data_IF_547835120040
#
_entry.id   IF_547835120040
#
_cell.length_a   1.000
_cell.length_b   1.000
_cell.length_c   1.000
_cell.angle_alpha   90.00
_cell.angle_beta   90.00
_cell.angle_gamma   90.00
#
_symmetry.space_group_name_H-M   'P 1'
#
loop_
_entity.id
_entity.type
_entity.pdbx_description
1 polymer ?
#
# COMPACT_ATOMS: atom_id res chain seq x y z
N UNK A 1 -16.19 -43.96 55.28
CA UNK A 1 -16.79 -43.37 53.43
C UNK A 1 -15.44 -43.39 52.54
N UNK A 2 -16.08 -43.13 51.62
CA UNK A 2 -14.76 -43.28 50.40
C UNK A 2 -14.82 -41.56 49.74
N UNK A 3 -13.70 -41.15 49.81
CA UNK A 3 -12.88 -40.09 49.43
C UNK A 3 -12.68 -39.87 48.59
N UNK A 4 -12.84 -39.24 46.94
CA UNK A 4 -12.21 -39.44 45.73
C UNK A 4 -11.50 -37.94 45.31
N UNK A 5 -10.45 -38.18 44.76
CA UNK A 5 -9.65 -36.88 44.22
C UNK A 5 -8.96 -37.46 42.83
N UNK A 6 -8.86 -36.17 41.91
CA UNK A 6 -8.14 -36.62 41.42
C UNK A 6 -7.09 -35.18 40.84
N UNK A 7 -6.04 -35.13 39.84
CA UNK A 7 -4.93 -34.32 39.65
C UNK A 7 -4.47 -34.96 37.90
N UNK A 8 -3.87 -33.96 37.24
CA UNK A 8 -3.80 -33.49 35.48
C UNK A 8 -2.22 -33.40 36.26
N UNK A 9 -1.29 -33.89 34.98
CA UNK A 9 -0.04 -33.27 35.31
C UNK A 9 -0.06 -32.27 34.48
N UNK A 10 -0.45 -31.01 34.36
CA UNK A 10 -0.51 -30.26 33.28
C UNK A 10 -1.73 -29.17 33.88
N UNK A 11 -1.56 -27.92 33.62
CA UNK A 11 -2.33 -26.86 34.02
C UNK A 11 -3.29 -26.48 32.98
N UNK A 12 -3.00 -27.13 31.78
CA UNK A 12 -4.12 -27.03 30.63
C UNK A 12 -5.11 -27.44 30.91
N UNK A 13 -5.54 -28.55 32.03
CA UNK A 13 -7.00 -29.58 32.12
C UNK A 13 -7.10 -29.50 33.62
N UNK A 14 -8.30 -28.54 33.45
CA UNK A 14 -8.91 -28.55 35.07
C UNK A 14 -9.69 -29.75 35.06
N UNK A 15 -9.30 -30.79 36.37
CA UNK A 15 -9.80 -32.02 37.00
C UNK A 15 -11.05 -31.28 38.32
N UNK A 16 -12.16 -32.05 38.82
CA UNK A 16 -12.76 -32.19 39.35
C UNK A 16 -13.49 -32.89 39.60
N UNK A 17 -13.31 -33.84 40.84
CA UNK A 17 -14.61 -34.60 41.13
C UNK A 17 -15.96 -34.20 42.31
N UNK A 18 -17.28 -34.38 41.76
CA UNK A 18 -18.30 -33.74 42.34
C UNK A 18 -18.69 -35.71 42.78
N UNK A 19 -18.84 -36.26 44.50
CA UNK A 19 -19.09 -36.97 44.10
C UNK A 19 -18.67 -38.33 43.81
N UNK A 20 -19.19 -39.42 43.23
CA UNK A 20 -18.50 -40.33 41.76
C UNK A 20 -18.09 -39.90 40.81
N UNK A 21 -18.47 -38.51 40.33
CA UNK A 21 -18.07 -38.13 38.81
C UNK A 21 -16.79 -37.19 38.66
N UNK A 22 -15.87 -37.83 37.88
CA UNK A 22 -14.87 -36.88 37.09
C UNK A 22 -15.15 -36.10 36.50
N UNK A 23 -14.80 -35.03 36.24
CA UNK A 23 -15.12 -33.95 34.78
C UNK A 23 -13.98 -33.39 35.05
N UNK A 24 -13.27 -33.50 33.44
CA UNK A 24 -12.08 -32.85 32.56
C UNK A 24 -12.79 -31.95 31.74
N UNK A 25 -11.91 -30.42 32.48
CA UNK A 25 -12.26 -29.13 31.38
C UNK A 25 -11.19 -28.90 30.69
N UNK A 26 -10.64 -28.87 29.90
CA UNK A 26 -9.81 -28.14 28.93
C UNK A 26 -9.67 -26.42 29.15
N UNK A 27 -8.78 -25.87 29.58
CA UNK A 27 -8.59 -24.42 29.61
C UNK A 27 -8.85 -23.43 28.05
N UNK A 28 -9.23 -23.18 27.91
CA UNK A 28 -8.96 -22.45 26.51
C UNK A 28 -7.91 -22.49 25.78
N UNK A 29 -7.88 -22.72 24.36
CA UNK A 29 -6.77 -22.71 23.20
C UNK A 29 -5.84 -23.97 23.85
N UNK A 30 -6.07 -24.83 25.11
CA UNK A 30 -5.48 -26.10 25.02
C UNK A 30 -5.67 -27.22 24.60
N UNK A 31 -4.54 -27.95 23.59
CA UNK A 31 -4.25 -29.03 23.20
C UNK A 31 -3.51 -29.76 23.61
N UNK A 32 -3.39 -30.92 23.11
CA UNK A 32 -1.99 -31.99 23.68
C UNK A 32 -2.82 -32.94 24.73
N UNK A 33 -2.07 -33.80 25.11
CA UNK A 33 -2.26 -35.22 25.62
C UNK A 33 -1.74 -34.92 27.45
N UNK A 34 -2.38 -34.86 28.47
CA UNK A 34 -2.32 -35.03 29.76
C UNK A 34 -2.32 -36.33 30.28
N UNK A 35 -1.58 -36.67 31.35
CA UNK A 35 -1.59 -37.26 32.47
C UNK A 35 -3.02 -37.40 33.62
N UNK A 36 -3.82 -38.27 34.01
CA UNK A 36 -4.64 -37.53 34.78
C UNK A 36 -4.59 -38.94 35.99
N UNK A 37 -5.22 -38.97 37.04
CA UNK A 37 -4.50 -39.75 37.67
C UNK A 37 -5.55 -39.02 39.31
N UNK A 38 -6.86 -40.68 39.52
CA UNK A 38 -7.27 -40.89 40.06
C UNK A 38 -7.44 -41.43 41.25
N UNK A 39 -7.77 -40.91 42.39
CA UNK A 39 -7.85 -41.95 43.47
C UNK A 39 -9.10 -41.87 44.76
N UNK A 40 -9.07 -42.94 45.22
CA UNK A 40 -10.22 -43.29 45.83
C UNK A 40 -9.54 -43.34 47.34
N UNK A 41 -10.24 -43.13 48.59
CA UNK A 41 -9.54 -43.33 50.10
C UNK A 41 -10.66 -43.71 50.89
N UNK A 42 -10.77 -44.98 51.42
CA UNK A 42 -11.54 -44.69 53.29
C UNK A 42 -11.09 -44.16 54.23
N UNK A 43 -10.09 -43.24 54.32
CA UNK A 43 -9.12 -42.99 55.40
C UNK A 43 -7.90 -43.67 55.94
N UNK A 44 -8.10 -44.72 55.71
CA UNK A 44 -6.82 -45.92 56.06
C UNK A 44 -5.98 -46.27 54.87
N UNK A 45 -6.43 -46.44 54.17
CA UNK A 45 -5.80 -47.40 52.68
C UNK A 45 -6.09 -46.05 51.61
N UNK A 46 -5.48 -46.13 50.62
CA UNK A 46 -5.50 -45.13 49.22
C UNK A 46 -5.32 -45.74 48.21
N UNK A 47 -6.05 -46.12 46.85
CA UNK A 47 -5.57 -46.63 46.14
C UNK A 47 -5.94 -45.62 44.62
N UNK A 48 -4.86 -45.88 43.43
CA UNK A 48 -5.27 -44.91 42.21
C UNK A 48 -5.12 -45.62 40.93
N UNK A 49 -5.72 -44.94 39.90
CA UNK A 49 -5.65 -45.03 38.56
C UNK A 49 -5.10 -44.26 37.77
N UNK A 50 -4.22 -44.04 36.59
CA UNK A 50 -3.64 -43.27 35.76
C UNK A 50 -4.39 -43.55 34.47
N UNK A 51 -5.06 -42.30 33.37
CA UNK A 51 -5.81 -42.79 32.46
C UNK A 51 -4.65 -41.42 31.34
N UNK A 52 -4.45 -41.79 30.03
CA UNK A 52 -4.32 -40.57 29.14
C UNK A 52 -5.74 -39.63 28.85
N UNK A 53 -5.46 -38.18 28.85
CA UNK A 53 -6.64 -37.64 28.20
C UNK A 53 -6.17 -36.84 26.80
N UNK A 54 -6.86 -36.60 25.57
CA UNK A 54 -6.24 -35.99 24.56
C UNK A 54 -7.14 -34.77 24.48
N UNK A 55 -6.91 -33.23 24.29
CA UNK A 55 -7.28 -32.88 23.72
C UNK A 55 -6.91 -32.65 21.84
N UNK A 56 -7.67 -32.83 21.26
CA UNK A 56 -7.11 -32.78 20.01
C UNK A 56 -7.30 -30.83 19.70
N UNK A 57 -6.14 -30.78 18.55
CA UNK A 57 -6.18 -28.97 18.15
C UNK A 57 -7.36 -29.25 17.14
N UNK A 58 -7.82 -27.91 17.43
CA UNK A 58 -8.75 -27.58 16.70
C UNK A 58 -8.24 -25.99 16.11
N UNK A 59 -8.33 -26.16 14.33
CA UNK A 59 -7.57 -24.80 13.82
C UNK A 59 -8.39 -23.76 14.49
N UNK A 60 -7.27 -22.58 14.61
CA UNK A 60 -7.54 -21.14 15.10
C UNK A 60 -7.20 -20.29 14.16
N UNK A 61 -7.88 -19.12 13.72
CA UNK A 61 -7.44 -17.99 12.83
C UNK A 61 -6.31 -16.95 13.93
N UNK A 62 -5.32 -16.58 13.14
CA UNK A 62 -4.49 -15.42 13.95
C UNK A 62 -5.05 -14.54 14.65
N UNK A 63 -4.87 -13.66 15.53
CA UNK A 63 -5.51 -12.95 16.41
C UNK A 63 -5.23 -11.55 15.75
N UNK A 64 -6.33 -11.10 15.75
CA UNK A 64 -6.28 -9.52 15.78
C UNK A 64 -5.07 -8.62 15.85
N UNK A 65 -4.59 -7.69 15.05
CA UNK A 65 -3.26 -7.18 15.70
C UNK A 65 -3.04 -5.81 14.93
N UNK A 66 -2.81 -5.11 15.40
CA UNK A 66 -2.61 -3.05 15.08
C UNK A 66 -1.42 -2.25 14.35
N UNK A 67 -1.50 -1.71 13.67
CA UNK A 67 -0.72 -1.05 13.16
C UNK A 67 -0.10 0.16 14.49
N UNK A 68 1.70 -0.15 14.41
CA UNK A 68 2.02 0.91 15.21
C UNK A 68 2.63 2.35 14.42
N UNK A 69 2.40 2.27 13.06
CA UNK A 69 2.72 3.32 12.39
C UNK A 69 1.96 4.68 12.36
N UNK A 70 1.71 5.68 11.79
CA UNK A 70 1.29 6.91 11.79
C UNK A 70 -0.18 6.27 10.65
N UNK A 71 -1.37 7.00 10.92
CA UNK A 71 -2.15 6.63 10.09
C UNK A 71 -2.15 7.38 8.39
N UNK A 72 -1.38 8.90 8.45
CA UNK A 72 -1.00 8.94 6.91
C UNK A 72 0.59 9.92 7.49
N UNK A 73 1.63 9.97 6.30
CA UNK A 73 2.64 10.88 6.63
C UNK A 73 2.58 10.88 4.93
N UNK A 74 3.92 12.03 4.88
CA UNK A 74 4.48 12.57 4.07
C UNK A 74 5.89 12.64 3.70
N UNK A 75 6.45 11.84 2.54
CA UNK A 75 8.10 12.03 2.42
C UNK A 75 8.28 12.54 0.95
N UNK A 76 9.31 13.59 1.32
CA UNK A 76 9.87 14.00 -0.10
C UNK A 76 11.30 13.43 -0.69
N UNK A 77 11.05 12.95 -1.53
CA UNK A 77 12.35 12.20 -2.62
C UNK A 77 12.58 13.29 -3.03
N UNK A 78 14.36 12.85 -2.50
CA UNK A 78 15.57 13.89 -2.88
C UNK A 78 16.62 12.87 -3.80
N UNK A 79 17.57 13.40 -4.34
CA UNK A 79 18.81 12.84 -5.10
C UNK A 79 19.78 12.52 -3.85
N UNK A 80 19.40 13.26 -2.21
CA UNK A 80 20.53 13.44 -0.90
C UNK A 80 19.72 12.14 0.10
N UNK A 81 18.42 11.96 -0.19
CA UNK A 81 17.97 11.16 0.80
C UNK A 81 17.78 9.22 0.12
N UNK A 82 17.79 9.08 -1.35
CA UNK A 82 17.37 7.98 -1.52
C UNK A 82 17.54 6.58 -0.60
N UNK A 83 18.82 6.77 0.30
CA UNK A 83 18.94 5.70 1.11
C UNK A 83 17.79 5.59 2.17
N UNK A 84 17.18 6.69 2.77
CA UNK A 84 16.77 6.68 3.72
C UNK A 84 15.33 5.76 3.33
N UNK A 85 14.53 5.61 4.56
CA UNK A 85 13.56 5.02 4.06
C UNK A 85 12.25 4.95 4.86
N UNK A 86 10.94 5.02 4.45
CA UNK A 86 9.92 5.14 5.29
C UNK A 86 9.83 3.37 5.65
N UNK A 87 9.36 3.34 6.99
CA UNK A 87 8.82 1.95 7.83
C UNK A 87 7.71 2.20 7.98
N UNK A 88 7.14 1.22 7.81
CA UNK A 88 5.88 0.52 8.19
C UNK A 88 6.33 -0.32 9.81
N UNK A 89 5.03 -0.45 10.67
CA UNK A 89 5.42 -1.27 12.24
C UNK A 89 3.91 -1.56 12.80
N UNK A 90 3.75 -3.18 13.19
CA UNK A 90 3.10 -3.61 13.88
C UNK A 90 3.28 -3.73 14.80
N UNK A 91 1.79 -3.98 15.60
CA UNK A 91 2.26 -5.18 16.74
C UNK A 91 2.07 -6.79 16.26
N UNK A 92 2.49 -8.00 17.04
CA UNK A 92 2.57 -9.19 16.56
C UNK A 92 1.30 -9.65 16.55
N UNK A 93 0.73 -10.31 15.65
CA UNK A 93 -0.54 -11.28 15.77
C UNK A 93 -0.03 -12.26 16.20
N UNK A 94 -0.68 -13.05 17.57
CA UNK A 94 -0.31 -14.45 18.46
C UNK A 94 -1.34 -15.43 17.62
N UNK A 95 -0.87 -16.89 17.29
CA UNK A 95 -1.33 -18.10 16.98
C UNK A 95 -1.11 -18.93 18.27
N UNK A 96 -2.39 -19.65 18.28
CA UNK A 96 -2.41 -20.32 19.54
C UNK A 96 -2.48 -22.05 19.18
N UNK A 97 -2.21 -22.17 17.77
CA UNK A 97 -1.82 -23.49 17.50
C UNK A 97 -0.38 -24.14 16.96
N UNK A 98 0.53 -22.62 17.89
CA UNK A 98 2.35 -22.70 17.34
C UNK A 98 2.40 -22.85 15.76
N UNK A 99 1.47 -22.17 15.13
CA UNK A 99 1.71 -21.95 13.48
C UNK A 99 2.79 -20.72 13.59
N UNK A 100 3.33 -20.43 12.57
CA UNK A 100 3.94 -19.59 11.96
C UNK A 100 2.89 -17.94 11.81
N UNK A 101 3.29 -17.27 11.91
CA UNK A 101 2.04 -16.06 11.06
C UNK A 101 3.27 -15.39 10.58
N UNK A 102 2.70 -15.55 8.89
CA UNK A 102 3.25 -14.39 8.00
C UNK A 102 2.32 -13.29 8.00
N UNK A 103 2.92 -12.32 7.74
CA UNK A 103 2.33 -10.74 7.46
C UNK A 103 2.40 -10.66 5.78
N UNK A 104 1.36 -10.12 5.53
CA UNK A 104 1.20 -10.00 3.87
C UNK A 104 1.11 -8.31 3.48
N UNK A 105 1.55 -8.01 2.73
CA UNK A 105 1.64 -6.78 2.95
C UNK A 105 1.59 -6.30 1.65
N UNK A 106 0.18 -5.46 1.70
CA UNK A 106 -0.18 -5.01 0.27
C UNK A 106 -0.39 -3.88 -0.28
N UNK A 107 -0.29 -2.83 -1.04
CA UNK A 107 0.18 -1.39 -2.18
C UNK A 107 -0.95 -1.39 -3.03
N UNK A 108 -1.60 -0.05 -2.61
CA UNK A 108 -2.15 0.58 -3.72
C UNK A 108 -1.36 2.11 -4.18
N UNK A 109 -1.19 1.89 -5.22
CA UNK A 109 -0.58 3.30 -6.15
C UNK A 109 -1.78 4.55 -6.61
N UNK A 110 -2.44 5.02 -5.65
CA UNK A 110 -3.59 6.12 -6.50
C UNK A 110 -4.84 5.74 -6.35
N UNK A 111 -5.19 5.44 -7.96
CA UNK A 111 -6.34 4.08 -8.00
C UNK A 111 -5.97 2.77 -8.77
N UNK A 112 -4.66 2.10 -8.82
CA UNK A 112 -4.83 1.34 -9.20
C UNK A 112 -4.76 0.07 -8.51
N UNK A 113 -4.95 -1.01 -9.26
CA UNK A 113 -5.22 -2.53 -8.30
C UNK A 113 -4.67 -2.59 -6.94
N UNK A 114 -4.98 -2.81 -6.00
CA UNK A 114 -4.34 -3.45 -4.98
C UNK A 114 -3.15 -4.58 -5.31
N UNK A 115 -2.01 -4.85 -5.15
CA UNK A 115 -1.10 -5.66 -5.22
C UNK A 115 -0.41 -6.13 -3.77
N UNK A 116 -0.09 -7.39 -3.85
CA UNK A 116 0.69 -7.63 -2.53
C UNK A 116 2.29 -7.53 -3.43
N UNK A 117 2.79 -7.55 -2.41
CA UNK A 117 4.64 -6.55 -2.39
C UNK A 117 5.18 -7.29 -1.57
N UNK A 118 4.75 -7.64 -0.35
CA UNK A 118 5.73 -8.52 0.71
C UNK A 118 4.92 -9.18 1.53
N UNK A 119 6.03 -10.34 1.88
CA UNK A 119 5.38 -11.54 2.97
C UNK A 119 6.63 -11.51 3.65
N UNK A 120 6.14 -11.51 5.03
CA UNK A 120 7.02 -11.49 6.17
C UNK A 120 7.20 -11.95 7.19
N UNK A 121 7.76 -12.59 8.31
CA UNK A 121 7.05 -12.92 9.95
C UNK A 121 7.75 -12.00 10.66
N UNK A 122 8.32 -10.49 9.98
CA UNK A 122 8.95 -10.14 10.97
C UNK A 122 7.67 -8.52 11.08
N UNK A 123 7.90 -7.64 12.30
CA UNK A 123 6.74 -7.17 12.68
C UNK A 123 6.99 -5.50 12.28
N UNK A 124 7.68 -5.62 11.19
CA UNK A 124 8.01 -4.32 10.21
C UNK A 124 8.46 -4.53 9.04
N UNK A 125 8.22 -3.41 7.86
CA UNK A 125 8.76 -3.56 6.68
C UNK A 125 9.26 -1.61 6.67
N UNK A 126 10.34 -2.04 5.72
CA UNK A 126 10.92 -0.86 4.99
C UNK A 126 11.16 -0.67 3.83
N UNK A 127 10.54 0.32 3.28
CA UNK A 127 10.55 0.91 1.69
C UNK A 127 11.52 2.08 1.52
N UNK A 128 12.74 1.82 0.75
CA UNK A 128 13.81 2.92 0.68
C UNK A 128 13.16 3.76 -0.72
N UNK A 129 13.55 5.39 -0.31
CA UNK A 129 12.80 6.25 -1.05
C UNK A 129 13.09 5.95 -2.63
N UNK A 130 14.54 5.65 -2.79
CA UNK A 130 14.89 4.85 -3.97
C UNK A 130 13.41 3.88 -5.08
N UNK A 131 13.77 3.11 -3.67
CA UNK A 131 12.33 2.02 -4.45
C UNK A 131 11.15 2.80 -4.78
N UNK A 132 10.12 3.76 -4.05
CA UNK A 132 9.23 4.72 -4.12
C UNK A 132 9.76 5.41 -5.30
N UNK A 133 11.06 6.32 -5.76
CA UNK A 133 10.98 6.57 -6.80
C UNK A 133 10.64 6.12 -7.96
N UNK A 134 11.22 4.49 -8.00
CA UNK A 134 11.75 3.02 -9.07
C UNK A 134 9.87 2.56 -8.79
N UNK A 135 9.85 2.07 -8.18
CA UNK A 135 8.21 1.19 -8.36
C UNK A 135 6.99 2.09 -7.85
N UNK A 136 6.68 3.05 -7.56
CA UNK A 136 5.65 4.31 -7.64
C UNK A 136 5.29 4.39 -8.13
N UNK A 137 6.26 5.26 -9.35
CA UNK A 137 6.11 5.72 -10.60
C UNK A 137 6.51 5.02 -11.71
N UNK A 138 6.53 4.07 -11.55
CA UNK A 138 7.12 2.98 -12.64
C UNK A 138 5.70 3.54 -13.92
N UNK A 139 4.61 3.74 -14.03
CA UNK A 139 3.61 3.26 -14.59
C UNK A 139 3.22 5.08 -14.90
N UNK A 140 3.63 6.12 -14.15
CA UNK A 140 3.66 7.27 -14.07
C UNK A 140 5.20 8.19 -14.11
N UNK A 141 6.00 7.84 -14.81
CA UNK A 141 7.21 8.44 -14.58
C UNK A 141 7.38 9.88 -14.53
N UNK A 142 6.12 10.47 -15.07
CA UNK A 142 6.43 12.10 -14.93
C UNK A 142 5.53 12.64 -14.27
N UNK A 143 4.53 11.89 -12.90
CA UNK A 143 4.27 12.62 -12.30
C UNK A 143 5.02 13.05 -10.79
N UNK A 144 5.17 13.96 -10.68
CA UNK A 144 5.66 14.70 -8.96
C UNK A 144 5.48 14.02 -7.95
N UNK A 145 3.98 13.32 -7.74
CA UNK A 145 3.22 13.39 -6.66
C UNK A 145 2.45 12.43 -6.97
N UNK A 146 2.64 11.50 -5.91
CA UNK A 146 1.37 9.83 -5.49
C UNK A 146 1.27 10.10 -4.62
N UNK A 147 0.06 9.23 -4.26
CA UNK A 147 -0.26 9.12 -2.48
C UNK A 147 -0.06 7.28 -2.72
N UNK A 148 0.53 6.50 -1.90
CA UNK A 148 0.55 5.21 -1.79
C UNK A 148 -0.23 4.46 -0.59
N UNK A 149 -1.15 3.93 -0.44
CA UNK A 149 -1.95 3.00 0.39
C UNK A 149 -1.23 1.93 0.89
N UNK A 150 -1.07 1.05 2.33
CA UNK A 150 -1.02 0.40 2.35
C UNK A 150 -1.72 -0.49 3.31
N UNK A 151 -2.26 -1.60 2.92
CA UNK A 151 -3.27 -2.26 3.64
C UNK A 151 -2.57 -3.63 4.09
N UNK A 152 -2.74 -4.73 4.58
CA UNK A 152 -1.99 -6.03 5.30
C UNK A 152 -3.00 -7.42 6.75
N UNK A 153 -3.02 -7.95 5.75
CA UNK A 153 -3.10 -9.38 6.37
C UNK A 153 -2.34 -10.49 7.45
N UNK A 154 -2.72 -10.84 8.00
CA UNK A 154 -1.46 -11.85 8.91
C UNK A 154 -2.10 -13.39 8.43
N UNK A 155 -1.71 -14.21 8.31
CA UNK A 155 -2.32 -15.92 8.18
C UNK A 155 -1.26 -16.79 8.54
N UNK A 156 -1.97 -18.00 9.23
CA UNK A 156 -0.97 -19.08 9.42
C UNK A 156 -0.79 -19.86 8.17
N UNK A 157 -0.87 -19.69 6.97
CA UNK A 157 -1.40 -20.62 5.77
C UNK A 157 -2.66 -21.35 5.42
N UNK A 158 -3.69 -20.77 6.92
CA UNK A 158 -4.88 -21.73 6.63
C UNK A 158 -5.93 -20.70 6.55
N UNK A 159 -5.60 -19.46 7.53
CA UNK A 159 -6.97 -18.94 7.66
C UNK A 159 -6.17 -17.14 7.53
N UNK A 160 -6.75 -15.93 7.27
CA UNK A 160 -6.26 -14.69 7.56
C UNK A 160 -7.06 -13.62 8.51
N UNK A 161 -6.19 -12.89 8.94
CA UNK A 161 -7.28 -11.67 9.72
C UNK A 161 -6.90 -10.44 9.14
N UNK A 162 -7.13 -9.24 8.69
CA UNK A 162 -6.93 -8.29 8.78
C UNK A 162 -6.46 -7.25 9.72
N UNK A 163 -5.25 -6.16 9.15
CA UNK A 163 -4.82 -5.69 10.65
C UNK A 163 -5.81 -4.65 10.97
N UNK A 164 -6.00 -4.34 12.23
CA UNK A 164 -7.16 -3.44 12.39
C UNK A 164 -6.95 -1.95 12.02
N UNK A 165 -7.92 -1.17 12.30
CA UNK A 165 -7.88 0.16 11.80
C UNK A 165 -7.70 0.70 10.55
N UNK A 166 -7.38 1.72 10.03
CA UNK A 166 -7.36 2.45 8.58
C UNK A 166 -6.20 1.91 8.01
N UNK A 167 -6.35 1.77 6.61
CA UNK A 167 -4.99 2.01 5.94
C UNK A 167 -4.03 2.94 6.35
N UNK A 168 -2.62 2.74 6.07
CA UNK A 168 -1.77 3.65 6.24
C UNK A 168 -1.65 4.27 4.83
N UNK A 169 -1.56 5.67 4.93
CA UNK A 169 -1.80 6.67 3.63
C UNK A 169 -0.33 7.38 3.79
N UNK A 170 0.28 7.12 2.34
CA UNK A 170 1.88 7.63 2.67
C UNK A 170 1.72 9.07 1.16
N UNK A 171 2.11 10.12 1.56
CA UNK A 171 2.27 11.24 0.28
C UNK A 171 3.04 11.25 -0.50
N UNK A 172 3.17 10.82 -1.57
CA UNK A 172 4.72 10.72 -1.84
C UNK A 172 5.05 11.92 -3.09
N UNK A 173 6.30 12.58 -2.57
CA UNK A 173 6.81 13.86 -3.44
C UNK A 173 8.08 13.67 -3.82
N UNK A 174 8.19 13.79 -5.26
CA UNK A 174 9.65 13.70 -5.65
C UNK A 174 9.67 14.62 -6.73
N UNK A 175 9.25 15.84 -6.74
CA UNK A 175 9.21 17.15 -7.43
C UNK A 175 10.98 17.57 -7.78
N UNK A 176 11.54 17.05 -6.16
CA UNK A 176 12.74 17.48 -6.87
C UNK A 176 14.01 16.61 -7.03
N UNK A 177 13.70 15.48 -6.70
CA UNK A 177 14.17 14.08 -7.52
C UNK A 177 14.29 14.39 -9.08
N UNK A 178 12.91 14.43 -9.53
CA UNK A 178 12.82 14.44 -10.98
C UNK A 178 13.93 15.80 -11.89
N UNK A 179 13.89 16.81 -11.05
CA UNK A 179 14.30 18.02 -11.11
C UNK A 179 15.94 18.20 -11.37
N UNK A 180 16.64 16.62 -10.35
CA UNK A 180 17.47 16.34 -10.20
C UNK A 180 18.16 15.30 -11.33
N UNK A 181 17.46 14.26 -11.72
CA UNK A 181 17.56 13.59 -12.21
C UNK A 181 18.41 13.81 -13.93
N UNK A 182 19.67 14.32 -14.24
CA UNK A 182 20.07 13.81 -15.22
C UNK A 182 19.32 14.89 -16.63
N UNK A 183 18.67 16.21 -15.79
CA UNK A 183 18.12 17.11 -16.99
C UNK A 183 18.10 18.21 -15.79
N UNK A 184 19.20 19.07 -15.44
CA UNK A 184 19.44 19.91 -15.47
C UNK A 184 18.60 21.01 -16.20
N UNK A 185 18.71 22.06 -15.79
CA UNK A 185 17.51 23.53 -16.73
C UNK A 185 17.49 22.86 -18.37
N UNK A 186 16.75 22.59 -18.56
CA UNK A 186 16.96 22.59 -20.34
C UNK A 186 18.11 23.13 -20.79
N UNK A 187 18.86 23.15 -21.61
CA UNK A 187 19.49 23.62 -22.93
C UNK A 187 18.88 24.22 -23.48
N UNK A 188 18.05 23.91 -24.23
CA UNK A 188 17.19 24.47 -25.40
C UNK A 188 15.78 24.64 -25.25
N UNK A 189 14.73 25.21 -25.98
CA UNK A 189 13.62 25.13 -25.78
C UNK A 189 12.69 23.97 -26.52
N UNK A 190 11.85 23.02 -25.98
CA UNK A 190 11.19 22.33 -26.61
C UNK A 190 9.93 21.93 -26.51
N UNK A 191 9.51 21.47 -27.44
CA UNK A 191 7.52 21.16 -27.36
C UNK A 191 7.66 19.58 -27.43
N UNK A 192 7.22 18.48 -26.46
CA UNK A 192 7.17 17.05 -26.88
C UNK A 192 6.19 16.68 -27.46
N UNK A 193 5.95 15.68 -28.03
CA UNK A 193 4.70 15.06 -28.06
C UNK A 193 3.72 14.81 -27.07
N UNK A 194 2.69 14.93 -27.43
CA UNK A 194 1.56 14.77 -26.16
C UNK A 194 1.17 13.09 -26.03
N UNK A 195 0.83 13.15 -24.67
CA UNK A 195 1.01 11.31 -24.50
C UNK A 195 -0.31 11.43 -23.12
N UNK A 196 -1.72 10.96 -23.62
CA UNK A 196 -1.39 9.62 -24.50
C UNK A 196 -1.86 10.32 -25.93
N UNK A 197 -1.49 9.81 -26.97
CA UNK A 197 -1.62 10.16 -28.42
C UNK A 197 -1.96 8.99 -29.61
N UNK A 198 -3.41 9.00 -29.83
CA UNK A 198 -4.69 9.67 -29.68
C UNK A 198 -5.04 9.51 -28.25
N UNK A 199 -5.75 10.41 -27.57
CA UNK A 199 -6.19 10.76 -26.23
C UNK A 199 -8.00 10.12 -26.57
N UNK A 200 -8.58 10.15 -25.28
CA UNK A 200 -9.64 10.14 -24.81
C UNK A 200 -10.38 10.78 -23.67
N UNK A 201 -10.79 11.67 -22.72
CA UNK A 201 -10.99 13.53 -23.82
C UNK A 201 -9.53 13.89 -23.16
N UNK A 202 -8.71 12.92 -22.09
CA UNK A 202 -7.49 13.92 -21.68
C UNK A 202 -6.36 13.64 -22.34
N UNK A 203 -4.96 14.69 -22.45
CA UNK A 203 -4.07 14.47 -22.54
C UNK A 203 -2.99 15.45 -21.90
N UNK A 204 -1.70 15.41 -22.14
CA UNK A 204 -0.83 15.97 -21.17
C UNK A 204 0.22 16.17 -22.73
N UNK A 205 0.40 17.48 -22.17
CA UNK A 205 1.22 18.32 -23.09
C UNK A 205 2.79 19.16 -22.76
N UNK A 206 4.01 18.64 -23.20
CA UNK A 206 5.19 18.88 -22.76
C UNK A 206 5.53 19.87 -23.17
N UNK A 207 6.51 20.61 -22.45
CA UNK A 207 7.53 21.62 -23.43
C UNK A 207 8.39 21.51 -22.19
N UNK A 208 9.85 22.07 -22.60
CA UNK A 208 11.31 22.78 -22.01
C UNK A 208 11.13 24.35 -21.83
N UNK A 209 11.86 24.54 -21.04
CA UNK A 209 12.50 25.99 -21.06
C UNK A 209 13.70 26.19 -21.02
N UNK A 210 14.46 26.69 -21.11
CA UNK A 210 16.03 26.58 -20.89
C UNK A 210 16.06 28.10 -19.76
N UNK A 211 15.15 29.22 -20.02
CA UNK A 211 15.44 30.49 -19.09
C UNK A 211 13.86 30.78 -18.60
N UNK A 212 13.93 31.42 -17.82
CA UNK A 212 12.63 32.26 -17.51
C UNK A 212 11.73 32.82 -18.76
N UNK A 213 10.56 32.32 -19.21
CA UNK A 213 10.05 32.86 -20.20
C UNK A 213 8.01 33.04 -20.08
N UNK A 214 8.02 34.39 -20.96
CA UNK A 214 6.09 34.29 -20.89
C UNK A 214 5.93 33.30 -22.14
N UNK A 215 5.41 32.36 -21.61
CA UNK A 215 4.43 31.06 -22.94
C UNK A 215 3.36 31.45 -23.07
N UNK A 216 3.22 31.35 -24.39
CA UNK A 216 1.51 30.81 -24.58
C UNK A 216 1.45 29.71 -25.47
N UNK A 217 0.87 28.81 -25.25
CA UNK A 217 0.22 27.21 -25.92
C UNK A 217 -1.06 27.42 -26.10
N UNK A 218 -1.12 27.59 -27.10
CA UNK A 218 -2.62 27.90 -28.14
C UNK A 218 -2.52 26.29 -28.98
N UNK A 219 -4.13 25.92 -28.93
CA UNK A 219 -4.72 24.45 -29.73
C UNK A 219 -5.48 25.03 -30.47
N UNK A 220 -5.28 24.61 -32.31
CA UNK A 220 -5.73 24.90 -33.63
C UNK A 220 -6.75 23.72 -33.79
N UNK A 221 -8.10 23.62 -34.71
CA UNK A 221 -8.37 22.57 -35.02
C UNK A 221 -7.81 22.61 -36.80
N UNK A 222 -7.97 21.60 -37.26
CA UNK A 222 -7.39 22.14 -38.92
C UNK A 222 -8.02 22.94 -40.26
N UNK A 223 -8.93 24.02 -39.29
CA UNK A 223 -9.12 25.00 -40.15
C UNK A 223 -8.65 25.78 -39.73
N UNK A 224 -7.44 26.21 -38.45
CA UNK A 224 -6.62 26.89 -38.31
C UNK A 224 -7.08 27.75 -37.11
N UNK A 225 -8.32 27.64 -36.76
CA UNK A 225 -8.82 28.21 -35.67
C UNK A 225 -9.05 27.77 -34.41
N UNK A 226 -8.63 29.18 -33.71
CA UNK A 226 -7.99 29.10 -32.14
C UNK A 226 -8.92 28.41 -31.08
N UNK A 227 -8.66 27.23 -30.51
CA UNK A 227 -9.67 26.30 -29.77
C UNK A 227 -9.70 26.74 -28.14
N UNK A 228 -8.50 26.83 -27.80
CA UNK A 228 -8.06 27.07 -26.91
C UNK A 228 -6.52 27.65 -26.28
N UNK A 229 -6.25 28.01 -25.29
CA UNK A 229 -5.28 28.93 -25.02
C UNK A 229 -4.83 29.03 -23.53
N UNK A 230 -3.38 28.61 -23.41
CA UNK A 230 -3.19 28.82 -22.28
C UNK A 230 -1.79 29.88 -22.28
N UNK A 231 -2.08 31.03 -21.31
CA UNK A 231 -1.14 32.28 -20.94
C UNK A 231 -0.35 31.78 -19.85
N UNK A 232 0.48 31.75 -19.72
CA UNK A 232 1.57 31.87 -18.52
C UNK A 232 2.75 32.84 -18.75
N UNK A 233 2.96 33.78 -17.24
CA UNK A 233 3.98 34.51 -17.37
C UNK A 233 4.71 34.86 -16.58
N UNK A 234 6.36 34.77 -17.25
CA UNK A 234 7.25 34.34 -15.93
C UNK A 234 7.46 33.03 -15.74
N UNK A 235 7.19 32.13 -16.46
CA UNK A 235 7.52 30.53 -16.24
C UNK A 235 8.73 30.59 -15.67
N UNK A 236 9.47 29.75 -14.71
CA UNK A 236 10.19 29.51 -14.63
C UNK A 236 11.56 28.80 -15.51
N UNK A 237 12.42 28.34 -15.62
CA UNK A 237 13.49 27.50 -16.33
C UNK A 237 12.94 26.10 -15.98
N UNK A 238 12.75 25.22 -16.69
CA UNK A 238 12.28 23.81 -16.14
C UNK A 238 11.50 23.21 -17.63
N UNK A 239 11.23 21.77 -16.74
CA UNK A 239 10.35 21.10 -17.59
C UNK A 239 9.10 21.08 -16.95
N UNK A 240 7.90 21.45 -18.37
CA UNK A 240 6.44 21.77 -18.10
C UNK A 240 5.75 20.73 -18.29
N UNK A 241 4.18 20.71 -17.97
CA UNK A 241 3.41 20.24 -18.27
C UNK A 241 1.79 21.03 -18.15
N UNK A 242 1.29 20.83 -19.02
CA UNK A 242 -0.13 21.31 -19.46
C UNK A 242 -1.14 20.09 -19.74
N UNK A 243 -2.13 19.86 -18.99
CA UNK A 243 -3.44 18.85 -19.20
C UNK A 243 -4.62 19.18 -20.10
N UNK A 244 -4.62 19.13 -21.30
CA UNK A 244 -5.91 19.28 -22.26
C UNK A 244 -6.57 18.45 -21.77
N UNK A 245 -8.14 18.59 -21.87
CA UNK A 245 -9.19 17.87 -21.20
C UNK A 245 -10.53 18.43 -22.52
N UNK A 246 -9.83 18.21 -23.49
CA UNK A 246 -10.54 18.45 -24.86
C UNK A 246 -12.04 19.78 -24.94
N UNK A 247 -11.66 20.70 -24.04
CA UNK A 247 -12.52 21.53 -24.17
C UNK A 247 -11.92 23.27 -24.89
N UNK A 248 -13.12 23.55 -25.39
CA UNK A 248 -12.22 25.14 -25.78
C UNK A 248 -12.30 26.20 -24.81
N UNK A 249 -11.75 27.25 -25.26
CA UNK A 249 -11.79 28.73 -24.25
C UNK A 249 -12.80 28.70 -23.41
N UNK A 250 -14.30 28.55 -23.98
CA UNK A 250 -15.26 28.35 -23.63
C UNK A 250 -16.27 27.42 -22.60
N UNK A 251 -15.19 26.27 -22.01
CA UNK A 251 -15.56 25.27 -21.37
C UNK A 251 -15.73 24.05 -22.18
N UNK A 252 -16.53 24.41 -23.48
CA UNK A 252 -16.84 23.72 -24.35
C UNK A 252 -16.28 22.58 -24.71
N UNK A 253 -16.80 21.35 -25.23
CA UNK A 253 -16.16 20.03 -25.31
C UNK A 253 -16.22 19.76 -26.79
N UNK A 254 -14.95 19.87 -27.11
CA UNK A 254 -14.91 19.76 -28.68
C UNK A 254 -14.80 18.84 -29.36
N UNK A 255 -15.05 18.41 -30.64
CA UNK A 255 -15.08 16.82 -31.91
C UNK A 255 -13.78 16.35 -31.71
N UNK A 256 -14.02 15.13 -32.23
CA UNK A 256 -13.31 13.93 -32.89
C UNK A 256 -12.30 14.71 -33.75
N UNK A 257 -11.17 14.09 -33.63
CA UNK A 257 -10.29 15.09 -34.99
C UNK A 257 -8.78 14.90 -34.93
N UNK A 258 -8.14 15.74 -35.88
CA UNK A 258 -7.25 16.14 -35.18
C UNK A 258 -6.78 17.86 -35.25
N UNK A 259 -6.37 17.79 -34.28
CA UNK A 259 -5.81 19.39 -33.76
C UNK A 259 -4.08 19.18 -33.60
N UNK A 260 -4.08 20.61 -33.86
CA UNK A 260 -2.15 21.14 -33.56
C UNK A 260 -2.00 22.18 -32.65
N UNK A 261 -1.25 21.59 -31.69
CA UNK A 261 -0.86 22.38 -30.39
C UNK A 261 0.85 23.24 -30.83
N UNK A 262 -0.11 24.55 -30.04
CA UNK A 262 1.50 25.45 -30.84
C UNK A 262 2.02 26.37 -29.28
N UNK A 263 3.21 25.86 -28.94
CA UNK A 263 4.18 26.77 -28.39
C UNK A 263 4.75 27.94 -28.71
N UNK A 264 4.88 28.95 -27.80
CA UNK A 264 5.15 30.29 -28.48
C UNK A 264 5.79 30.79 -27.17
N UNK A 265 7.38 31.28 -27.30
CA UNK A 265 7.78 32.18 -26.18
C UNK A 265 8.16 33.38 -27.00
N UNK A 266 9.38 34.20 -26.72
CA UNK A 266 9.39 35.72 -27.42
C UNK A 266 10.57 35.05 -28.40
N UNK A 267 11.41 33.57 -28.28
CA UNK A 267 12.49 33.49 -28.97
C UNK A 267 12.18 32.32 -29.61
N UNK A 268 11.03 31.40 -29.51
CA UNK A 268 10.64 30.09 -29.71
C UNK A 268 9.43 29.68 -30.57
N UNK A 269 9.53 29.15 -31.38
CA UNK A 269 7.73 28.51 -31.54
C UNK A 269 8.07 27.40 -32.32
N UNK A 270 7.22 26.28 -31.94
CA UNK A 270 7.27 24.62 -32.31
C UNK A 270 5.77 24.96 -32.41
N UNK A 271 5.17 23.55 -33.20
CA UNK A 271 3.95 23.20 -33.55
C UNK A 271 4.35 21.83 -33.35
N UNK A 272 3.01 20.95 -33.16
CA UNK A 272 2.83 19.55 -33.11
C UNK A 272 1.21 18.91 -33.54
N UNK A 273 1.58 17.96 -33.39
CA UNK A 273 -0.14 17.29 -33.78
C UNK A 273 -0.71 16.38 -33.09
N UNK A 274 -2.05 16.30 -32.54
CA UNK A 274 -2.46 15.50 -31.54
C UNK A 274 -3.71 14.96 -32.61
N UNK A 275 -4.32 13.48 -31.61
CA UNK A 275 -5.35 13.08 -32.45
C UNK A 275 -6.50 12.90 -31.45
N UNK A 276 -7.39 13.44 -31.11
CA UNK A 276 -8.72 13.07 -30.13
C UNK A 276 -9.81 11.79 -30.66
N UNK A 277 -9.81 11.16 -30.12
CA UNK A 277 -10.69 10.43 -29.72
C UNK A 277 -11.93 10.42 -29.69
N UNK A 278 -13.38 9.74 -29.86
CA UNK A 278 -14.49 10.23 -29.39
C UNK A 278 -14.74 8.95 -28.28
#
# INVERSE_FOLDING_TARGET
ALTYSAVSDTSGLTVTISYDTLRLKPVADYFGTSSVKAFVSDGQLKDSTAFSFTVLNVQDAPYAFDWLSTASDSINITQSNLTDAYKLKWNTSNEVDNEVVDYLIYIQIGKMQVEMVHATTDTSYAITYQEFADNAFELFPMLPRVTVKFSMEATDGIDTVEVTGDDRVVFVNRYEYLSTEGEGIPTEFALHENYPNPFNPTTTLRFDLPEISDVTLTIYNMLGQRVKTFNMQGTAAGYHTITWDATNDLGQQVGAGVYLYQLQTKDFVKTRKMVLLK
#
